data_IF_569389069793
#
_entry.id   IF_569389069793
#
_cell.length_a   1.000
_cell.length_b   1.000
_cell.length_c   1.000
_cell.angle_alpha   90.00
_cell.angle_beta   90.00
_cell.angle_gamma   90.00
#
_symmetry.space_group_name_H-M   'P 1'
#
loop_
_entity.id
_entity.type
_entity.pdbx_description
1 polymer ?
#
# COMPACT_ATOMS: atom_id res chain seq x y z
N UNK A 1 20.71 -34.00 16.46
CA UNK A 1 20.30 -33.58 17.67
C UNK A 1 19.92 -31.66 17.27
N UNK A 2 18.96 -32.08 18.75
CA UNK A 2 17.87 -31.26 18.75
C UNK A 2 18.76 -29.85 19.53
N UNK A 3 19.28 -29.17 19.20
CA UNK A 3 20.28 -27.79 19.40
C UNK A 3 19.05 -27.29 20.79
N UNK A 4 18.79 -27.07 21.95
CA UNK A 4 18.15 -26.81 22.71
C UNK A 4 18.68 -25.19 22.67
N UNK A 5 17.60 -24.24 22.24
CA UNK A 5 18.08 -22.98 22.02
C UNK A 5 17.46 -22.19 23.18
N UNK A 6 18.12 -20.51 23.60
CA UNK A 6 17.55 -19.55 24.81
C UNK A 6 16.59 -18.80 23.62
N UNK A 7 16.02 -18.51 24.48
CA UNK A 7 14.84 -17.70 23.76
C UNK A 7 15.55 -16.58 23.49
N UNK A 8 16.30 -16.02 23.89
CA UNK A 8 17.26 -14.56 22.61
C UNK A 8 17.78 -15.43 21.61
N UNK A 9 18.29 -16.81 21.81
CA UNK A 9 18.78 -17.38 20.84
C UNK A 9 17.93 -17.48 19.63
N UNK A 10 16.49 -18.32 19.94
CA UNK A 10 15.65 -18.56 19.06
C UNK A 10 15.20 -17.06 18.12
N UNK A 11 14.75 -15.77 19.35
CA UNK A 11 14.21 -14.57 18.56
C UNK A 11 15.64 -13.88 17.54
N UNK A 12 16.32 -14.23 18.03
CA UNK A 12 17.93 -13.20 16.59
C UNK A 12 17.73 -14.44 15.74
N UNK A 13 17.36 -15.88 15.43
CA UNK A 13 17.79 -16.57 14.74
C UNK A 13 16.45 -16.14 13.71
N UNK A 14 15.27 -16.54 14.10
CA UNK A 14 14.10 -15.68 13.74
C UNK A 14 13.86 -14.43 12.68
N UNK A 15 14.62 -13.42 13.38
CA UNK A 15 14.77 -11.75 13.02
C UNK A 15 15.54 -12.45 11.59
N UNK A 16 16.72 -12.84 11.62
CA UNK A 16 17.52 -13.27 10.83
C UNK A 16 17.15 -13.63 9.39
N UNK A 17 16.76 -14.68 9.70
CA UNK A 17 15.47 -15.81 8.80
C UNK A 17 14.27 -14.83 7.85
N UNK A 18 14.08 -13.84 8.71
CA UNK A 18 12.93 -12.75 8.08
C UNK A 18 13.35 -11.99 7.54
N UNK A 19 14.76 -11.02 8.09
CA UNK A 19 15.11 -10.04 7.29
C UNK A 19 16.11 -10.55 6.11
N UNK A 20 16.39 -11.72 6.25
CA UNK A 20 17.06 -12.11 5.09
C UNK A 20 16.82 -12.86 3.39
N UNK A 21 15.06 -13.54 4.13
CA UNK A 21 14.49 -14.51 3.22
C UNK A 21 13.17 -13.83 2.57
N UNK A 22 12.71 -12.85 3.29
CA UNK A 22 11.37 -12.00 2.76
C UNK A 22 11.93 -10.88 2.32
N UNK A 23 12.87 -9.88 2.58
CA UNK A 23 13.23 -8.42 1.42
C UNK A 23 12.32 -7.57 2.13
N UNK A 24 11.89 -7.25 0.59
CA UNK A 24 10.80 -5.96 0.60
C UNK A 24 9.58 -6.21 0.30
N UNK A 25 8.50 -6.49 1.60
CA UNK A 25 7.10 -7.00 1.26
C UNK A 25 6.26 -6.00 0.94
N UNK A 26 4.83 -6.27 0.79
CA UNK A 26 4.08 -4.94 0.52
C UNK A 26 2.71 -5.61 1.13
N UNK A 27 2.34 -4.79 2.00
CA UNK A 27 0.84 -5.10 2.74
C UNK A 27 0.16 -4.17 2.87
N UNK A 28 -1.21 -4.79 2.55
CA UNK A 28 -2.42 -4.10 2.62
C UNK A 28 -3.01 -3.78 3.82
N UNK A 29 -3.77 -2.65 4.71
CA UNK A 29 -5.11 -3.16 5.44
C UNK A 29 -5.14 -1.63 5.89
N UNK A 30 -6.05 -1.97 6.78
CA UNK A 30 -6.75 -0.42 7.16
C UNK A 30 -5.65 0.12 8.64
N UNK A 31 -5.24 0.96 9.03
CA UNK A 31 -4.55 1.39 9.59
C UNK A 31 -5.36 1.68 10.83
N UNK A 32 -5.17 1.37 12.04
CA UNK A 32 -5.09 1.51 13.53
C UNK A 32 -4.54 1.94 14.12
N UNK A 33 -4.64 2.47 15.65
CA UNK A 33 -3.76 2.84 16.14
C UNK A 33 -2.54 4.09 16.38
N UNK A 34 -2.89 5.28 15.13
CA UNK A 34 -1.82 6.17 15.11
C UNK A 34 -1.28 6.52 15.70
N UNK A 35 -0.06 6.20 16.29
CA UNK A 35 0.59 7.36 17.55
C UNK A 35 1.92 8.23 16.68
N UNK A 36 1.87 9.56 16.80
CA UNK A 36 2.44 10.72 16.23
C UNK A 36 3.43 10.77 17.60
N UNK A 37 4.32 10.53 18.54
CA UNK A 37 5.16 11.23 18.83
C UNK A 37 5.73 12.02 18.23
N UNK A 38 6.62 13.66 19.49
CA UNK A 38 7.36 14.17 19.06
C UNK A 38 8.45 13.92 18.64
N UNK A 39 8.95 12.69 18.92
CA UNK A 39 10.78 11.79 18.52
C UNK A 39 10.26 11.96 16.74
N UNK A 40 9.26 12.01 15.95
CA UNK A 40 8.98 11.90 15.02
C UNK A 40 9.14 10.51 13.95
N UNK A 41 9.21 9.77 14.49
CA UNK A 41 8.60 8.30 14.18
C UNK A 41 7.15 8.11 14.43
N UNK A 42 6.40 7.40 13.30
CA UNK A 42 4.84 7.16 13.55
C UNK A 42 4.88 5.72 13.71
N UNK A 43 4.35 5.37 14.94
CA UNK A 43 3.81 3.46 15.18
C UNK A 43 2.37 3.53 14.79
N UNK A 44 1.78 2.94 14.01
CA UNK A 44 0.76 2.22 14.06
C UNK A 44 0.46 0.91 13.68
N UNK A 45 -0.57 0.37 13.97
CA UNK A 45 -1.13 -1.21 13.27
C UNK A 45 -1.77 -1.55 12.22
N UNK A 46 -1.76 -1.96 11.10
CA UNK A 46 -2.17 -2.97 9.91
C UNK A 46 -2.99 -3.70 10.47
N UNK A 47 -4.51 -3.47 10.13
CA UNK A 47 -5.24 -4.49 10.10
C UNK A 47 -6.09 -5.10 9.21
N UNK A 48 -6.22 -6.33 9.34
CA UNK A 48 -7.08 -6.95 8.04
C UNK A 48 -8.40 -7.82 9.23
N UNK A 49 -9.04 -8.60 8.43
CA UNK A 49 -10.03 -9.45 9.00
C UNK A 49 -9.63 -10.57 9.92
N UNK A 50 -8.62 -10.88 9.92
CA UNK A 50 -8.31 -11.63 10.24
C UNK A 50 -7.04 -11.94 11.57
N UNK A 51 -6.07 -10.80 10.79
CA UNK A 51 -4.88 -10.24 11.66
C UNK A 51 -4.71 -9.04 11.74
N UNK A 52 -3.54 -8.96 12.13
CA UNK A 52 -2.72 -7.22 12.26
C UNK A 52 -1.18 -7.62 13.04
N UNK A 53 -0.95 -6.39 12.41
CA UNK A 53 0.71 -6.29 11.87
C UNK A 53 1.07 -4.74 12.90
N UNK A 54 2.11 -5.13 13.73
CA UNK A 54 2.43 -3.81 13.92
C UNK A 54 3.72 -3.25 12.85
N UNK A 55 3.62 -1.77 12.70
CA UNK A 55 4.55 -1.16 11.78
C UNK A 55 5.25 0.05 12.49
N UNK A 56 6.60 0.19 12.16
CA UNK A 56 7.28 0.92 12.41
C UNK A 56 7.35 1.87 11.26
N UNK A 57 7.42 3.02 11.16
CA UNK A 57 7.76 4.35 9.70
C UNK A 57 8.72 5.30 10.92
N UNK A 58 9.74 5.19 9.68
CA UNK A 58 11.31 5.86 10.73
C UNK A 58 10.83 7.74 9.94
N UNK A 59 11.32 8.66 11.09
CA UNK A 59 11.24 9.87 10.37
C UNK A 59 12.42 9.97 9.20
N UNK A 60 13.58 9.40 9.18
CA UNK A 60 14.12 9.53 7.96
C UNK A 60 13.84 9.06 6.43
N UNK A 61 12.78 8.16 6.54
CA UNK A 61 12.24 7.86 5.91
C UNK A 61 11.01 8.68 5.05
N UNK A 62 10.92 9.65 5.76
CA UNK A 62 9.48 10.29 5.54
C UNK A 62 9.42 10.94 4.23
N UNK A 63 9.43 10.37 3.12
CA UNK A 63 9.45 10.79 1.76
C UNK A 63 8.34 11.32 1.30
N UNK A 64 7.34 11.73 1.64
CA UNK A 64 6.26 11.95 1.49
C UNK A 64 5.19 12.72 1.88
N UNK A 65 4.79 13.97 1.83
CA UNK A 65 3.93 14.77 2.31
C UNK A 65 2.45 13.91 2.57
N UNK A 66 2.13 12.25 2.26
CA UNK A 66 0.85 11.64 2.76
C UNK A 66 1.71 11.28 3.82
N UNK A 67 2.66 11.27 4.69
CA UNK A 67 2.78 10.64 5.97
C UNK A 67 1.74 11.83 7.18
N UNK A 68 1.53 13.08 6.58
CA UNK A 68 1.17 13.96 7.41
C UNK A 68 -0.48 14.19 7.45
N UNK A 69 -1.09 13.12 6.48
CA UNK A 69 -2.37 12.99 5.77
C UNK A 69 -2.76 11.63 6.74
N UNK A 70 -1.72 10.67 7.39
CA UNK A 70 -2.50 9.38 7.87
C UNK A 70 -3.44 9.72 8.99
N UNK A 71 -4.40 8.66 8.96
CA UNK A 71 -5.54 8.77 9.78
C UNK A 71 -5.89 7.22 10.07
N UNK A 72 -6.50 7.43 11.14
CA UNK A 72 -6.63 5.82 11.24
C UNK A 72 -8.32 5.68 10.40
N UNK A 73 -8.56 4.65 10.19
CA UNK A 73 -9.34 4.17 9.22
C UNK A 73 -8.74 3.94 7.94
N UNK A 74 -7.96 4.96 7.61
CA UNK A 74 -7.43 4.59 6.07
C UNK A 74 -6.73 3.06 5.84
N UNK A 75 -7.38 3.20 4.78
CA UNK A 75 -6.95 1.61 4.07
C UNK A 75 -5.54 2.04 2.94
N UNK A 76 -4.78 1.89 3.82
CA UNK A 76 -3.02 1.83 2.85
C UNK A 76 -2.49 0.54 2.14
N UNK A 77 -1.59 0.50 1.56
CA UNK A 77 -0.57 -0.03 1.35
C UNK A 77 0.63 -0.03 1.34
N UNK A 78 1.52 -0.37 2.32
CA UNK A 78 2.69 -0.28 3.14
C UNK A 78 3.89 -1.34 3.08
N UNK A 79 4.83 -0.73 2.06
CA UNK A 79 6.31 -1.34 1.24
C UNK A 79 7.26 -1.52 2.47
N UNK A 80 7.73 -2.13 2.81
CA UNK A 80 9.16 -2.63 3.94
C UNK A 80 9.69 -3.47 3.95
N UNK A 81 10.11 -4.02 5.28
CA UNK A 81 11.25 -5.19 5.72
C UNK A 81 10.18 -5.33 6.99
N UNK A 82 10.26 -6.86 6.84
CA UNK A 82 9.67 -7.84 8.13
C UNK A 82 10.74 -7.63 9.05
N UNK A 83 10.60 -7.43 10.18
CA UNK A 83 11.83 -7.49 11.22
C UNK A 83 10.85 -8.33 12.86
N UNK A 84 11.81 -8.54 13.57
CA UNK A 84 11.19 -8.95 15.08
C UNK A 84 12.00 -8.18 15.93
N UNK A 85 10.82 -7.71 17.02
CA UNK A 85 11.33 -6.98 17.90
C UNK A 85 12.05 -7.94 19.20
N UNK A 86 13.26 -8.58 19.17
CA UNK A 86 14.26 -9.37 19.67
C UNK A 86 13.69 -9.16 21.18
N UNK A 87 13.44 -8.42 22.08
CA UNK A 87 13.29 -8.01 23.72
C UNK A 87 11.38 -9.14 23.85
N UNK A 88 10.91 -8.76 22.89
CA UNK A 88 9.43 -9.24 23.27
C UNK A 88 9.02 -10.50 22.75
N UNK A 89 9.81 -10.84 21.17
CA UNK A 89 9.78 -11.59 20.19
C UNK A 89 8.15 -11.04 19.50
N UNK A 90 8.22 -9.87 19.23
CA UNK A 90 7.01 -8.81 18.54
C UNK A 90 7.44 -9.17 16.94
N UNK A 91 6.62 -9.65 15.95
CA UNK A 91 6.91 -9.25 14.49
C UNK A 91 6.23 -7.49 14.34
N UNK A 92 7.38 -6.82 13.41
CA UNK A 92 7.39 -5.80 13.19
C UNK A 92 7.29 -5.08 11.96
N UNK A 93 6.97 -4.39 10.66
CA UNK A 93 6.88 -4.20 9.65
C UNK A 93 7.71 -3.01 9.69
N UNK A 94 8.80 -2.80 9.54
CA UNK A 94 9.85 -1.57 9.30
C UNK A 94 9.37 -0.97 7.97
N UNK A 95 8.49 0.22 8.03
CA UNK A 95 8.27 1.03 6.72
C UNK A 95 8.85 1.81 5.94
N UNK A 96 9.03 1.66 4.69
CA UNK A 96 10.10 2.13 3.81
C UNK A 96 9.31 3.61 3.25
N UNK A 97 8.01 2.74 2.36
CA UNK A 97 7.34 3.59 1.61
C UNK A 97 5.74 3.16 1.76
N UNK A 98 4.91 4.15 1.60
CA UNK A 98 3.03 4.06 1.96
C UNK A 98 2.36 4.95 0.98
N UNK A 99 1.30 4.46 0.20
CA UNK A 99 0.89 4.49 -0.69
C UNK A 99 -1.17 4.34 -0.38
N UNK A 100 -1.67 5.17 -0.54
CA UNK A 100 -3.51 5.08 -0.36
C UNK A 100 -3.90 3.58 -0.96
N UNK A 101 -4.41 3.10 -0.51
CA UNK A 101 -5.04 1.39 -1.22
C UNK A 101 -6.46 2.02 -1.41
N UNK A 102 -6.27 2.63 -2.81
CA UNK A 102 -7.33 3.55 -3.51
C UNK A 102 -7.37 3.81 -4.99
N UNK A 103 -5.76 4.12 -5.03
CA UNK A 103 -5.11 4.46 -6.18
C UNK A 103 -5.24 3.27 -7.12
N UNK A 104 -4.77 1.84 -6.81
CA UNK A 104 -4.62 0.58 -7.60
C UNK A 104 -5.79 0.15 -7.84
N UNK A 105 -7.53 0.33 -7.00
CA UNK A 105 -8.12 -0.59 -7.53
C UNK A 105 -8.74 0.80 -8.66
N UNK A 106 -8.66 2.18 -8.23
CA UNK A 106 -9.44 3.11 -9.03
C UNK A 106 -8.71 2.85 -11.05
N UNK A 107 -7.60 2.78 -10.24
CA UNK A 107 -6.52 2.78 -11.58
C UNK A 107 -6.74 1.29 -12.95
N UNK A 108 -7.03 0.22 -12.04
CA UNK A 108 -7.59 -1.13 -12.91
C UNK A 108 -8.72 -0.97 -12.91
N UNK A 109 -10.02 -0.14 -12.35
CA UNK A 109 -11.29 0.21 -13.12
C UNK A 109 -10.83 1.09 -13.92
N UNK A 110 -10.24 2.07 -14.12
CA UNK A 110 -10.07 3.24 -15.15
C UNK A 110 -9.54 2.07 -16.33
N UNK A 111 -8.42 1.24 -16.23
CA UNK A 111 -7.50 0.55 -17.39
C UNK A 111 -8.92 -0.34 -18.19
N UNK A 112 -10.04 -0.95 -17.25
CA UNK A 112 -10.82 -1.41 -18.02
C UNK A 112 -11.76 -0.63 -18.36
N UNK A 113 -12.16 0.09 -17.96
CA UNK A 113 -13.12 1.26 -18.95
C UNK A 113 -12.89 1.76 -19.83
N UNK A 114 -11.38 2.17 -19.85
CA UNK A 114 -10.99 2.15 -20.79
C UNK A 114 -10.36 1.67 -21.97
N UNK A 115 -10.17 0.51 -21.86
CA UNK A 115 -10.30 -0.93 -22.76
C UNK A 115 -11.46 -1.19 -23.06
N UNK A 116 -12.21 -1.05 -22.38
CA UNK A 116 -14.15 -1.01 -22.62
C UNK A 116 -14.54 -0.01 -23.80
N UNK A 117 -13.73 1.30 -22.91
CA UNK A 117 -14.31 2.42 -24.47
C UNK A 117 -13.71 2.43 -25.64
N UNK A 118 -12.70 2.10 -25.89
CA UNK A 118 -11.53 1.95 -26.60
C UNK A 118 -12.17 0.59 -27.88
N UNK A 119 -12.40 -0.81 -27.21
CA UNK A 119 -13.17 -1.98 -27.84
C UNK A 119 -14.20 -1.25 -28.49
N UNK A 120 -15.18 -0.20 -28.03
CA UNK A 120 -16.43 0.45 -28.47
C UNK A 120 -16.54 1.20 -29.54
N UNK A 121 -14.70 1.50 -30.54
CA UNK A 121 -14.70 2.26 -31.03
C UNK A 121 -15.04 3.77 -31.11
N UNK A 122 -15.29 4.55 -29.24
CA UNK A 122 -15.70 5.68 -29.32
C UNK A 122 -14.23 6.42 -30.00
N UNK A 123 -13.19 6.35 -29.91
CA UNK A 123 -11.86 7.07 -30.18
C UNK A 123 -11.40 6.57 -31.29
N UNK A 124 -11.95 6.00 -32.24
CA UNK A 124 -11.75 5.95 -33.18
C UNK A 124 -12.30 7.63 -34.24
N UNK A 125 -11.32 8.28 -34.43
CA UNK A 125 -11.43 9.25 -35.16
C UNK A 125 -12.34 9.77 -36.94
N UNK A 126 -12.73 7.93 -37.09
CA UNK A 126 -12.73 7.64 -38.22
C UNK A 126 -14.49 7.62 -38.05
N UNK A 127 -15.56 7.45 -37.09
CA UNK A 127 -16.46 7.90 -37.28
C UNK A 127 -16.78 9.18 -36.23
N UNK A 128 -16.38 10.39 -37.27
CA UNK A 128 -17.28 11.20 -37.53
C UNK A 128 -17.77 11.29 -38.40
N UNK A 129 -19.18 10.80 -37.79
CA UNK A 129 -20.82 11.49 -38.71
C UNK A 129 -19.97 12.43 -39.23
N UNK A 130 -20.62 12.54 -40.66
CA UNK A 130 -20.93 13.75 -41.68
C UNK A 130 -22.06 13.87 -41.02
N UNK A 131 -22.18 15.77 -40.01
CA UNK A 131 -23.36 16.21 -39.71
C UNK A 131 -24.12 16.65 -41.07
N UNK A 132 -25.37 16.11 -40.79
CA UNK A 132 -26.14 16.21 -42.26
C UNK A 132 -26.03 18.02 -42.17
N UNK A 133 -25.79 17.83 -43.33
CA UNK A 133 -26.04 19.67 -44.11
C UNK A 133 -26.96 20.03 -44.63
N UNK A 134 -28.13 20.26 -43.94
CA UNK A 134 -29.54 20.28 -43.93
C UNK A 134 -29.69 21.48 -43.68
N UNK A 135 -29.18 22.85 -43.96
CA UNK A 135 -29.46 23.82 -44.38
C UNK A 135 -30.59 24.28 -45.37
N UNK A 136 -31.86 23.95 -45.76
CA UNK A 136 -32.84 24.34 -46.72
C UNK A 136 -32.94 25.75 -46.54
N UNK A 137 -32.92 26.80 -47.47
CA UNK A 137 -33.25 28.08 -47.73
C UNK A 137 -34.63 28.48 -47.46
N UNK A 138 -35.28 29.07 -46.79
CA UNK A 138 -36.32 29.54 -46.72
C UNK A 138 -36.56 30.20 -47.73
N UNK A 139 -37.51 30.32 -49.05
CA UNK A 139 -37.94 31.12 -49.48
C UNK A 139 -38.93 32.06 -49.06
#
# INVERSE_FOLDING_TARGET
>A
MNTILTVSQLNRQVKSYLENELGTVHVEGELSNLSKPVSGHFYFTLKDTHAQIRCVYFKNRHTNSLAYKLCDGQHIVASGRLSLYEARGDYQLIVEQMTEAGLGALYQRFEELKNKLAAQGLFDSTKKDQFPSCLVPLE
#
